data_IF_241709956150
#
_entry.id   IF_241709956150
#
_cell.length_a   1.000
_cell.length_b   1.000
_cell.length_c   1.000
_cell.angle_alpha   90.00
_cell.angle_beta   90.00
_cell.angle_gamma   90.00
#
_symmetry.space_group_name_H-M   'P 1'
#
loop_
_entity.id
_entity.type
_entity.pdbx_description
1 polymer ?
#
# COMPACT_ATOMS: atom_id res chain seq x y z
N UNK A 1 3.97 26.92 7.70
CA UNK A 1 4.33 26.60 6.50
C UNK A 1 4.14 25.23 6.57
N UNK A 2 4.30 24.45 7.01
CA UNK A 2 4.70 22.67 7.84
C UNK A 2 3.10 22.52 7.35
N UNK A 3 1.86 22.82 8.11
CA UNK A 3 0.27 23.00 8.00
C UNK A 3 -0.38 22.79 6.62
N UNK A 4 0.37 23.68 5.78
CA UNK A 4 -0.46 23.75 4.32
C UNK A 4 0.29 22.75 3.73
N UNK A 5 1.62 22.11 3.86
CA UNK A 5 2.22 21.10 3.01
C UNK A 5 1.57 19.99 3.49
N UNK A 6 0.91 19.70 4.52
CA UNK A 6 -0.03 18.18 4.90
C UNK A 6 -0.95 18.31 4.18
N UNK A 7 -1.52 19.37 4.27
CA UNK A 7 -2.74 19.76 3.61
C UNK A 7 -3.18 19.27 2.14
N UNK A 8 -1.84 19.93 1.23
CA UNK A 8 -1.22 20.36 0.32
C UNK A 8 -1.05 18.29 -0.43
N UNK A 9 -0.60 17.52 0.49
CA UNK A 9 0.24 16.26 0.18
C UNK A 9 -1.84 15.69 0.08
N UNK A 10 -2.34 15.83 1.29
CA UNK A 10 -3.65 14.95 1.70
C UNK A 10 -4.45 15.06 0.45
N UNK A 11 -4.26 16.03 -0.55
CA UNK A 11 -5.50 16.77 -1.34
C UNK A 11 -4.67 16.29 -2.54
N UNK A 12 -3.60 16.51 -2.70
CA UNK A 12 -3.10 15.46 -3.89
C UNK A 12 -3.11 13.73 -3.97
N UNK A 13 -3.13 13.32 -2.58
CA UNK A 13 -3.79 11.67 -2.23
C UNK A 13 -4.81 11.63 -2.99
N UNK A 14 -5.67 12.19 -2.50
CA UNK A 14 -7.24 12.72 -3.02
C UNK A 14 -7.47 13.16 -4.18
N UNK A 15 -7.03 13.75 -4.96
CA UNK A 15 -6.68 13.90 -6.68
C UNK A 15 -6.69 12.86 -7.52
N UNK A 16 -5.25 12.00 -6.97
CA UNK A 16 -4.97 11.18 -7.31
C UNK A 16 -5.76 9.83 -7.42
N UNK A 17 -6.91 9.38 -6.22
CA UNK A 17 -7.40 8.40 -5.80
C UNK A 17 -8.83 8.84 -7.28
N UNK A 18 -9.43 9.81 -6.70
CA UNK A 18 -10.26 10.34 -7.95
C UNK A 18 -9.84 10.35 -9.29
N UNK A 19 -8.84 10.76 -9.65
CA UNK A 19 -7.85 10.45 -11.60
C UNK A 19 -8.01 8.95 -11.51
N UNK A 20 -7.37 8.35 -10.60
CA UNK A 20 -7.60 6.56 -10.80
C UNK A 20 -8.82 5.84 -11.01
N UNK A 21 -10.15 6.42 -10.03
CA UNK A 21 -11.40 5.72 -10.19
C UNK A 21 -11.84 6.21 -11.60
N UNK A 22 -11.81 7.41 -12.02
CA UNK A 22 -12.63 7.85 -12.90
C UNK A 22 -12.12 6.99 -14.93
N UNK A 23 -10.54 7.02 -14.42
CA UNK A 23 -9.86 6.17 -15.66
C UNK A 23 -10.60 4.70 -15.29
N UNK A 24 -10.77 3.89 -14.13
CA UNK A 24 -10.59 2.59 -14.38
C UNK A 24 -12.12 2.49 -14.74
N UNK A 25 -13.10 3.33 -13.96
CA UNK A 25 -14.59 3.12 -14.79
C UNK A 25 -14.78 3.53 -16.52
N UNK A 26 -13.94 4.82 -16.39
CA UNK A 26 -14.32 4.64 -17.87
C UNK A 26 -13.73 3.09 -18.87
N UNK A 27 -12.68 2.51 -18.06
CA UNK A 27 -12.40 1.69 -19.01
C UNK A 27 -13.03 0.32 -19.04
N UNK A 28 -13.69 -0.09 -18.00
CA UNK A 28 -14.76 -0.65 -17.84
C UNK A 28 -15.57 -1.08 -18.80
N UNK A 29 -15.85 -0.03 -20.25
CA UNK A 29 -16.90 0.20 -20.94
C UNK A 29 -16.22 -0.07 -22.78
N UNK A 30 -14.62 0.04 -22.26
CA UNK A 30 -13.71 -0.46 -23.64
C UNK A 30 -13.67 -1.82 -23.63
N UNK A 31 -14.06 -2.96 -24.02
CA UNK A 31 -13.85 -4.32 -24.10
C UNK A 31 -13.23 -4.52 -26.16
N UNK A 32 -12.38 -3.95 -25.76
CA UNK A 32 -11.28 -4.68 -27.17
C UNK A 32 -10.00 -5.52 -26.66
N UNK A 33 -10.12 -6.82 -26.95
CA UNK A 33 -8.64 -7.27 -26.35
C UNK A 33 -7.38 -7.29 -26.17
N UNK A 34 -7.04 -6.53 -27.45
CA UNK A 34 -6.22 -5.93 -28.03
C UNK A 34 -5.52 -4.52 -27.02
N UNK A 35 -6.70 -3.89 -26.81
CA UNK A 35 -6.57 -2.44 -25.81
C UNK A 35 -6.47 -2.87 -24.13
N UNK A 36 -6.91 -4.29 -24.26
CA UNK A 36 -6.47 -4.75 -22.83
C UNK A 36 -4.94 -4.99 -22.74
N UNK A 37 -4.83 -6.34 -23.22
CA UNK A 37 -3.08 -6.51 -23.45
C UNK A 37 -2.35 -5.07 -23.79
N UNK A 38 -2.95 -4.57 -24.51
CA UNK A 38 -2.02 -2.91 -24.92
C UNK A 38 -1.62 -2.18 -23.53
N UNK A 39 -3.19 -2.13 -22.40
CA UNK A 39 -3.01 -1.73 -21.21
C UNK A 39 -2.17 -2.95 -20.36
N UNK A 40 -2.31 -3.64 -19.98
CA UNK A 40 -1.78 -4.69 -19.32
C UNK A 40 -0.02 -4.35 -19.57
N UNK A 41 0.53 -4.13 -20.83
CA UNK A 41 1.83 -4.26 -21.38
C UNK A 41 2.30 -2.81 -20.92
N UNK A 42 1.38 -1.88 -21.22
CA UNK A 42 2.18 -0.39 -20.75
C UNK A 42 1.89 -0.50 -19.10
N UNK A 43 1.32 -0.70 -18.71
CA UNK A 43 0.89 -0.66 -17.23
C UNK A 43 2.22 -1.53 -16.64
N UNK A 44 2.76 -2.48 -17.21
CA UNK A 44 3.78 -3.27 -16.95
C UNK A 44 5.21 -2.30 -16.85
N UNK A 45 5.00 -1.57 -18.48
CA UNK A 45 6.30 -1.13 -18.67
C UNK A 45 6.78 0.05 -17.95
N UNK A 46 5.34 0.86 -17.52
CA UNK A 46 5.13 1.90 -16.22
C UNK A 46 5.78 1.54 -15.05
N UNK A 47 5.46 0.49 -14.54
CA UNK A 47 5.90 -0.26 -13.17
C UNK A 47 7.38 -0.50 -13.24
N UNK A 48 7.79 -0.99 -14.32
CA UNK A 48 9.04 -1.46 -14.32
C UNK A 48 9.88 -0.05 -14.60
N UNK A 49 9.49 0.67 -15.69
CA UNK A 49 10.18 1.70 -15.25
C UNK A 49 10.57 2.75 -14.09
N UNK A 50 9.39 2.70 -13.10
CA UNK A 50 9.56 3.65 -12.39
C UNK A 50 10.22 2.73 -11.21
N UNK A 51 10.54 1.37 -11.12
CA UNK A 51 11.00 0.78 -9.99
C UNK A 51 12.11 1.19 -9.07
N UNK A 52 13.31 1.81 -10.14
CA UNK A 52 14.96 2.28 -9.18
C UNK A 52 14.49 3.44 -8.19
N UNK A 53 13.61 4.44 -8.99
CA UNK A 53 13.46 5.63 -8.30
C UNK A 53 12.14 5.45 -6.93
N UNK A 54 11.21 4.50 -7.23
CA UNK A 54 9.94 4.21 -5.88
C UNK A 54 10.87 2.98 -4.98
N UNK A 55 11.47 2.25 -5.01
CA UNK A 55 12.23 1.33 -3.87
C UNK A 55 13.14 1.75 -3.02
N UNK A 56 13.44 3.05 -2.87
CA UNK A 56 13.62 3.64 -1.92
C UNK A 56 12.82 4.33 -0.47
N UNK A 57 11.59 4.87 -2.05
CA UNK A 57 10.56 5.39 -1.03
C UNK A 57 9.47 4.71 0.09
N UNK A 58 9.66 3.25 -0.70
CA UNK A 58 9.12 2.32 -0.23
C UNK A 58 10.03 1.31 1.12
N UNK A 59 10.94 1.61 0.82
CA UNK A 59 11.65 1.00 1.82
C UNK A 59 11.97 2.47 3.52
N UNK A 60 12.04 3.84 2.84
CA UNK A 60 12.05 4.52 3.86
C UNK A 60 10.33 4.82 4.50
N UNK A 61 9.64 4.41 3.87
CA UNK A 61 7.72 4.70 4.10
C UNK A 61 7.94 3.37 5.37
N UNK A 62 8.13 2.03 4.61
CA UNK A 62 8.18 0.94 5.80
C UNK A 62 9.00 1.18 7.25
N UNK A 63 9.94 1.41 6.80
CA UNK A 63 10.97 1.94 8.05
C UNK A 63 10.70 2.42 8.87
N UNK A 64 10.05 3.90 8.70
CA UNK A 64 9.17 4.96 9.22
C UNK A 64 8.72 4.44 9.98
N UNK A 65 7.33 3.91 9.65
CA UNK A 65 6.43 3.31 9.44
C UNK A 65 6.62 2.29 10.84
N UNK A 66 7.49 1.22 10.71
CA UNK A 66 8.07 0.79 11.94
C UNK A 66 8.42 1.30 13.43
N UNK A 67 9.53 2.22 12.92
CA UNK A 67 10.11 3.12 14.11
C UNK A 67 8.66 3.93 14.71
N UNK A 68 7.60 4.42 13.80
CA UNK A 68 6.81 5.30 14.77
C UNK A 68 5.58 4.39 15.69
N UNK A 69 5.38 3.13 14.95
CA UNK A 69 5.14 2.13 15.82
C UNK A 69 5.70 1.97 17.22
N UNK A 70 6.66 1.92 17.09
CA UNK A 70 8.02 1.18 17.94
C UNK A 70 8.18 2.10 19.19
N UNK A 71 8.75 3.32 18.88
CA UNK A 71 9.04 4.76 19.18
C UNK A 71 8.71 5.45 20.13
N UNK A 72 7.09 5.74 19.24
CA UNK A 72 5.77 6.76 19.44
C UNK A 72 4.62 6.04 20.01
N UNK A 73 4.32 6.75 21.12
CA UNK A 73 3.03 6.27 21.53
C UNK A 73 1.60 7.29 20.89
N UNK A 74 0.56 6.43 21.38
CA UNK A 74 -0.59 7.55 21.02
C UNK A 74 -1.10 7.59 19.92
N UNK A 75 -2.48 8.41 19.90
CA UNK A 75 -3.26 8.84 18.37
C UNK A 75 -2.65 9.22 16.88
N UNK A 76 -1.81 9.57 17.06
CA UNK A 76 -1.03 10.46 16.81
C UNK A 76 0.40 9.83 15.86
N UNK A 77 0.43 8.95 16.71
CA UNK A 77 1.77 7.80 16.12
C UNK A 77 1.16 6.81 15.48
N UNK A 78 0.16 6.25 15.73
CA UNK A 78 -1.07 5.38 15.12
C UNK A 78 -1.31 5.79 13.43
N UNK A 79 -2.00 6.85 13.00
CA UNK A 79 -2.35 8.05 12.06
C UNK A 79 -1.08 8.06 11.46
N UNK A 80 -0.09 8.45 11.94
CA UNK A 80 1.40 8.63 11.39
C UNK A 80 1.94 7.27 10.84
N UNK A 81 2.00 6.13 11.66
CA UNK A 81 2.30 4.79 10.84
C UNK A 81 1.30 4.23 10.07
N UNK A 82 -0.14 4.58 10.05
CA UNK A 82 -1.07 4.56 8.97
C UNK A 82 -0.55 5.23 7.37
N UNK A 83 -0.61 6.42 7.59
CA UNK A 83 -0.05 6.99 6.29
C UNK A 83 1.17 6.52 5.76
N UNK A 84 2.24 6.18 6.83
CA UNK A 84 3.30 5.72 5.99
C UNK A 84 3.39 4.11 5.20
N UNK A 85 2.25 3.72 5.91
CA UNK A 85 2.20 2.21 5.27
C UNK A 85 1.23 2.55 4.25
N UNK A 86 0.06 3.24 4.21
CA UNK A 86 -0.71 3.82 2.85
C UNK A 86 0.14 3.60 1.45
N UNK A 87 1.36 4.80 1.96
CA UNK A 87 1.95 5.09 0.93
C UNK A 87 2.56 4.10 0.48
N UNK A 88 3.61 3.14 1.42
CA UNK A 88 4.94 2.33 0.60
C UNK A 88 3.48 1.21 0.06
N UNK A 89 2.52 0.46 0.40
CA UNK A 89 1.68 -0.33 -0.11
C UNK A 89 0.83 0.50 -1.74
N UNK A 90 0.71 2.14 -1.74
CA UNK A 90 0.58 2.73 -2.81
C UNK A 90 1.41 2.58 -4.06
N UNK A 91 2.79 3.24 -3.64
CA UNK A 91 3.96 3.29 -4.05
C UNK A 91 4.27 1.64 -4.85
N UNK A 92 4.23 0.97 -3.92
CA UNK A 92 4.78 -0.46 -4.17
C UNK A 92 3.25 -1.17 -5.04
N UNK A 93 2.56 -0.42 -5.66
CA UNK A 93 1.51 -1.10 -6.36
C UNK A 93 1.48 -0.33 -7.53
N UNK A 94 1.94 0.95 -7.75
CA UNK A 94 2.05 1.46 -8.91
C UNK A 94 3.59 1.13 -9.31
N UNK A 95 4.26 0.52 -8.97
CA UNK A 95 5.65 0.37 -9.07
C UNK A 95 5.83 -1.31 -9.16
N UNK A 96 7.04 -1.89 -9.73
CA UNK A 96 7.79 -2.86 -9.40
C UNK A 96 8.70 -2.85 -8.71
N UNK A 97 8.18 -3.81 -7.42
CA UNK A 97 9.46 -4.25 -6.47
C UNK A 97 10.24 -5.46 -6.77
N UNK A 98 11.55 -5.70 -6.06
CA UNK A 98 11.67 -7.13 -5.35
C UNK A 98 11.10 -7.63 -4.43
N UNK A 99 11.39 -8.76 -4.03
CA UNK A 99 10.49 -9.97 -3.71
C UNK A 99 10.65 -9.80 -1.73
N UNK A 100 11.80 -9.32 -1.85
CA UNK A 100 12.30 -8.75 -0.17
C UNK A 100 11.54 -7.06 -0.08
N UNK A 101 11.62 -6.43 -0.68
CA UNK A 101 10.59 -5.29 -0.30
C UNK A 101 8.97 -5.64 -0.08
N UNK A 102 8.79 -6.33 -0.78
CA UNK A 102 7.87 -7.28 -1.09
C UNK A 102 7.14 -7.82 0.00
N UNK A 103 8.25 -8.54 0.90
CA UNK A 103 7.66 -9.60 2.01
C UNK A 103 8.02 -8.02 2.77
N UNK A 104 8.71 -7.01 2.82
CA UNK A 104 8.61 -6.11 4.27
C UNK A 104 7.49 -5.16 4.18
N UNK A 105 7.09 -4.65 2.98
CA UNK A 105 5.83 -4.30 3.12
C UNK A 105 4.49 -5.09 3.94
N UNK A 106 4.84 -6.26 3.16
CA UNK A 106 3.39 -7.15 3.82
C UNK A 106 3.78 -7.23 5.42
N UNK A 107 4.84 -7.18 5.78
CA UNK A 107 5.33 -7.63 7.59
C UNK A 107 4.85 -6.18 8.19
N UNK A 108 4.89 -5.36 7.63
CA UNK A 108 4.92 -3.64 8.08
C UNK A 108 3.38 -3.62 8.20
N UNK A 109 2.97 -3.69 7.02
CA UNK A 109 1.64 -3.82 7.21
C UNK A 109 0.77 -4.82 8.25
N UNK A 110 1.17 -5.79 8.29
CA UNK A 110 0.33 -6.75 9.01
C UNK A 110 1.24 -6.35 10.84
N UNK A 111 2.10 -5.21 10.66
CA UNK A 111 2.39 -4.93 12.33
C UNK A 111 1.57 -4.14 12.71
N UNK A 112 1.11 -3.27 11.85
CA UNK A 112 0.26 -1.68 12.34
C UNK A 112 -0.98 -2.26 12.22
N UNK A 113 -1.33 -3.21 11.79
CA UNK A 113 -2.39 -4.25 11.59
C UNK A 113 -2.99 -4.25 13.12
N UNK A 114 -1.88 -5.20 13.47
CA UNK A 114 -2.52 -5.71 15.09
C UNK A 114 -2.00 -4.76 15.91
N UNK A 115 -1.54 -3.26 15.32
CA UNK A 115 -1.15 -2.38 16.89
C UNK A 115 -2.42 -1.69 16.68
N UNK A 116 -2.84 -2.09 15.82
CA UNK A 116 -4.46 -0.77 15.56
C UNK A 116 -5.40 -1.79 16.11
N UNK A 117 -5.43 -1.69 17.61
CA UNK A 117 -6.29 -2.26 18.29
C UNK A 117 -8.12 -1.84 18.31
N UNK A 118 -8.44 -2.59 17.26
CA UNK A 118 -9.78 -2.74 16.76
C UNK A 118 -10.53 -1.63 17.09
N UNK A 119 -10.31 -0.41 17.05
CA UNK A 119 -10.85 1.18 16.82
C UNK A 119 -10.24 1.13 15.27
N UNK A 120 -11.60 1.67 14.74
CA UNK A 120 -12.03 2.53 13.74
C UNK A 120 -11.60 2.03 12.34
N UNK A 121 -12.06 2.56 11.30
CA UNK A 121 -12.45 2.37 9.76
C UNK A 121 -11.14 2.34 8.95
N UNK A 122 -9.93 2.85 10.01
CA UNK A 122 -8.56 2.48 9.23
C UNK A 122 -8.27 1.12 8.46
N UNK A 123 -9.03 0.48 8.85
CA UNK A 123 -8.30 -1.00 8.67
C UNK A 123 -9.17 -1.30 7.98
N UNK A 124 -10.22 -1.45 7.28
CA UNK A 124 -10.91 -1.21 6.18
C UNK A 124 -10.50 -1.00 5.17
N UNK A 125 -9.72 0.47 5.14
CA UNK A 125 -9.10 0.91 3.77
C UNK A 125 -7.83 0.13 4.13
N UNK A 126 -6.88 0.23 5.16
CA UNK A 126 -5.83 -0.86 5.03
C UNK A 126 -5.93 -2.49 4.47
N UNK A 127 -7.11 -2.96 4.72
CA UNK A 127 -7.58 -3.71 3.55
C UNK A 127 -8.02 -4.00 1.87
N UNK A 128 -8.57 -2.96 1.90
CA UNK A 128 -8.52 -2.86 0.39
C UNK A 128 -7.11 -2.08 -0.73
N UNK A 129 -6.28 -1.66 0.06
CA UNK A 129 -5.07 -1.55 -0.17
C UNK A 129 -4.44 -2.32 -0.56
N UNK A 130 -4.48 -3.64 0.57
CA UNK A 130 -3.29 -4.39 0.73
C UNK A 130 -3.85 -5.33 -0.46
N UNK A 131 -5.39 -5.84 -0.43
CA UNK A 131 -5.82 -6.28 -1.79
C UNK A 131 -5.41 -6.07 -2.80
N UNK A 132 -5.15 -4.63 -3.31
CA UNK A 132 -5.31 -3.80 -4.48
C UNK A 132 -3.48 -4.52 -4.35
N UNK A 133 -2.40 -4.02 -3.81
CA UNK A 133 -1.00 -4.13 -3.52
C UNK A 133 -0.73 -5.71 -4.02
N UNK A 134 -1.57 -6.54 -3.35
CA UNK A 134 -1.41 -8.06 -3.32
C UNK A 134 -2.01 -8.84 -5.26
N UNK A 135 -2.92 -7.96 -5.95
CA UNK A 135 -3.67 -7.80 -7.11
C UNK A 135 -2.31 -7.92 -7.91
N UNK A 136 -1.54 -6.31 -7.84
CA UNK A 136 -0.31 -5.71 -8.34
C UNK A 136 0.54 -6.98 -8.05
N UNK A 137 0.93 -7.37 -7.49
CA UNK A 137 2.24 -8.37 -6.83
C UNK A 137 1.85 -9.65 -7.06
N UNK A 138 0.59 -10.66 -7.99
CA UNK A 138 0.05 -11.68 -7.79
C UNK A 138 0.73 -12.69 -7.80
N UNK A 139 2.00 -12.42 -9.23
CA UNK A 139 2.99 -13.67 -9.19
C UNK A 139 3.58 -13.93 -8.23
N UNK A 140 3.70 -12.67 -7.25
CA UNK A 140 4.40 -13.32 -5.66
C UNK A 140 3.35 -13.88 -4.60
N UNK A 141 2.21 -13.52 -4.73
CA UNK A 141 1.33 -14.23 -3.27
C UNK A 141 0.37 -15.16 -4.11
N UNK A 142 0.19 -15.61 -5.18
CA UNK A 142 -0.80 -16.40 -5.81
C UNK A 142 -1.92 -16.48 -5.74
N UNK A 143 -2.52 -15.83 -4.27
CA UNK A 143 -3.95 -16.29 -4.03
C UNK A 143 -4.25 -14.87 -3.24
N UNK A 144 -4.52 -13.76 -3.38
CA UNK A 144 -5.23 -12.95 -2.70
C UNK A 144 -6.22 -12.86 -1.69
N UNK A 145 -7.51 -13.37 -2.68
CA UNK A 145 -8.12 -14.07 -1.43
C UNK A 145 -8.41 -14.50 0.24
N UNK A 146 -6.75 -14.71 0.06
CA UNK A 146 -6.14 -15.16 1.59
C UNK A 146 -5.94 -13.88 2.57
N UNK A 147 -5.72 -12.99 1.72
CA UNK A 147 -5.17 -11.38 2.35
C UNK A 147 -6.25 -11.25 3.32
N UNK A 148 -7.50 -10.83 2.77
CA UNK A 148 -8.76 -10.84 3.31
C UNK A 148 -8.65 -11.84 4.53
N UNK A 149 -8.45 -13.03 5.04
CA UNK A 149 -8.28 -13.35 5.82
C UNK A 149 -7.03 -13.31 6.72
N UNK A 150 -5.84 -13.16 6.17
CA UNK A 150 -4.80 -12.95 7.10
C UNK A 150 -4.91 -11.86 8.07
N UNK A 151 -5.64 -10.82 7.83
CA UNK A 151 -5.75 -10.18 9.31
C UNK A 151 -6.66 -10.58 10.21
N UNK A 152 -7.44 -11.99 10.24
CA UNK A 152 -7.98 -12.45 11.31
C UNK A 152 -7.31 -13.88 11.89
N UNK A 153 -6.33 -14.37 10.93
CA UNK A 153 -6.16 -15.87 11.49
C UNK A 153 -4.15 -15.86 11.88
N UNK A 154 -3.33 -15.07 11.12
CA UNK A 154 -1.83 -15.71 11.82
C UNK A 154 -1.63 -14.22 12.46
N UNK A 155 -1.80 -13.81 13.53
CA UNK A 155 -1.48 -12.07 14.26
C UNK A 155 -0.80 -12.41 15.20
N UNK A 156 -1.11 -13.90 15.79
CA UNK A 156 -0.42 -14.26 17.40
C UNK A 156 0.92 -14.68 17.09
N UNK A 157 1.25 -14.91 15.89
CA UNK A 157 3.18 -15.01 16.16
C UNK A 157 3.67 -14.18 15.11
N UNK A 158 3.78 -13.14 14.42
CA UNK A 158 4.59 -12.10 14.14
C UNK A 158 4.76 -10.92 14.98
N UNK A 159 5.63 -11.00 16.28
CA UNK A 159 5.62 -10.29 17.18
C UNK A 159 6.41 -8.74 16.13
N UNK A 160 5.98 -7.72 16.78
CA UNK A 160 6.46 -6.59 16.19
C UNK A 160 8.12 -6.20 15.95
N UNK A 161 8.67 -6.63 15.14
CA UNK A 161 9.99 -6.80 14.58
C UNK A 161 10.24 -5.28 15.07
N UNK A 162 10.98 -4.52 15.90
CA UNK A 162 11.25 -3.21 16.02
C UNK A 162 12.53 -3.24 15.88
N UNK A 163 13.18 -2.39 14.91
CA UNK A 163 15.02 -2.56 14.66
C UNK A 163 15.35 -2.26 15.58
#
# INVERSE_FOLDING_TARGET
MVRYIVIFLVALSIGVYTGYYVVTKQVEVIKESEFQKGFEKGSHAFRLANRKDSAPLVDKSNLLARYTMCELDGVESDALATVLVLNALQLGTLTMQNEELIADTLQTTLNLYTKLDGQYSEKSVLNKVLVHYCEANFQFFGDCSKIQNLAEKDLSEHSLKCI
#
